data_IF_903410977137
#
_entry.id   IF_903410977137
#
_cell.length_a   1.000
_cell.length_b   1.000
_cell.length_c   1.000
_cell.angle_alpha   90.00
_cell.angle_beta   90.00
_cell.angle_gamma   90.00
#
_symmetry.space_group_name_H-M   'P 1'
#
loop_
_entity.id
_entity.type
_entity.pdbx_description
1 polymer ?
#
# COMPACT_ATOMS: atom_id res chain seq x y z
N UNK A 1 -9.13 -22.57 17.16
CA UNK A 1 -8.22 -21.86 16.40
C UNK A 1 -7.97 -22.53 14.88
N UNK A 2 -9.06 -22.51 14.07
CA UNK A 2 -8.59 -22.74 12.84
C UNK A 2 -7.46 -22.27 12.23
N UNK A 3 -6.82 -23.32 11.35
CA UNK A 3 -5.32 -22.65 11.03
C UNK A 3 -5.89 -21.49 9.87
N UNK A 4 -5.57 -19.89 10.56
CA UNK A 4 -5.61 -18.82 9.29
C UNK A 4 -4.54 -19.57 7.96
N UNK A 5 -5.81 -19.21 6.87
CA UNK A 5 -5.43 -20.12 5.30
C UNK A 5 -3.93 -20.00 5.21
N UNK A 6 -3.17 -21.01 4.95
CA UNK A 6 -2.19 -20.31 4.26
C UNK A 6 -2.08 -19.27 3.10
N UNK A 7 -2.54 -19.25 2.55
CA UNK A 7 -2.90 -18.30 1.57
C UNK A 7 -3.28 -16.98 2.14
N UNK A 8 -4.09 -17.16 3.29
CA UNK A 8 -4.29 -15.50 3.62
C UNK A 8 -2.55 -14.91 4.48
N UNK A 9 -2.35 -15.64 5.36
CA UNK A 9 -0.89 -15.30 5.36
C UNK A 9 0.83 -15.03 4.22
N UNK A 10 0.10 -15.65 3.34
CA UNK A 10 0.74 -15.27 1.80
C UNK A 10 0.42 -13.67 1.31
N UNK A 11 -0.84 -13.64 1.75
CA UNK A 11 -0.95 -12.52 1.69
C UNK A 11 -0.83 -11.08 2.18
N UNK A 12 -0.87 -11.33 4.06
CA UNK A 12 0.08 -10.75 4.47
C UNK A 12 1.42 -10.65 4.35
N UNK A 13 2.06 -11.19 4.05
CA UNK A 13 3.64 -11.47 3.71
C UNK A 13 3.29 -9.79 2.42
N UNK A 14 2.80 -10.51 1.81
CA UNK A 14 3.02 -9.49 0.05
C UNK A 14 2.24 -8.11 0.30
N UNK A 15 1.70 -7.81 1.68
CA UNK A 15 1.12 -6.38 1.91
C UNK A 15 2.15 -5.92 2.83
N UNK A 16 2.73 -6.72 3.77
CA UNK A 16 4.26 -6.01 4.44
C UNK A 16 4.74 -5.90 3.35
N UNK A 17 5.55 -6.78 2.12
CA UNK A 17 6.50 -6.48 1.02
C UNK A 17 5.83 -4.98 0.09
N UNK A 18 4.57 -4.91 0.44
CA UNK A 18 4.42 -3.06 -0.38
C UNK A 18 4.79 -2.34 -0.07
N UNK A 19 5.54 -2.78 1.56
CA UNK A 19 6.49 -1.08 1.97
C UNK A 19 8.10 -0.92 1.45
N UNK A 20 7.94 -2.02 0.82
CA UNK A 20 9.10 -1.98 -0.44
C UNK A 20 9.25 -0.92 -1.45
N UNK A 21 10.81 0.33 -1.63
CA UNK A 21 10.25 0.82 -3.07
C UNK A 21 10.67 0.16 -4.24
N UNK A 22 9.47 -0.27 -4.95
CA UNK A 22 9.79 -1.04 -5.88
C UNK A 22 9.71 -0.65 -7.28
N UNK A 23 9.47 1.21 -7.29
CA UNK A 23 9.32 1.89 -7.90
C UNK A 23 10.48 1.87 -9.39
N UNK A 24 11.62 1.00 -8.99
CA UNK A 24 12.75 0.73 -9.54
C UNK A 24 12.58 -0.41 -10.59
N UNK A 25 12.13 -1.56 -9.78
CA UNK A 25 11.70 -3.05 -10.34
C UNK A 25 10.83 -3.05 -11.90
N UNK A 26 11.52 -2.45 -12.99
CA UNK A 26 10.34 -3.25 -13.83
C UNK A 26 10.79 -4.27 -14.83
N UNK A 27 11.22 -5.29 -14.13
CA UNK A 27 11.47 -6.35 -14.88
C UNK A 27 10.72 -7.55 -14.40
N UNK A 28 10.39 -8.29 -14.37
CA UNK A 28 9.50 -9.37 -13.33
C UNK A 28 10.44 -10.67 -13.12
N UNK A 29 10.84 -10.58 -11.60
CA UNK A 29 11.34 -11.55 -11.20
C UNK A 29 10.88 -12.16 -9.97
N UNK A 30 11.44 -13.46 -9.88
CA UNK A 30 11.20 -14.29 -8.32
C UNK A 30 11.88 -13.04 -6.98
N UNK A 31 10.44 -13.45 -6.53
CA UNK A 31 10.51 -12.84 -5.07
C UNK A 31 11.65 -12.87 -4.43
N UNK A 32 11.94 -14.34 -4.05
CA UNK A 32 13.02 -14.43 -3.15
C UNK A 32 14.89 -13.83 -3.73
N UNK A 33 15.00 -13.30 -4.93
CA UNK A 33 15.71 -12.56 -5.70
C UNK A 33 15.82 -11.28 -5.49
N UNK A 34 14.09 -10.62 -5.48
CA UNK A 34 14.29 -9.32 -5.00
C UNK A 34 14.31 -8.91 -3.60
N UNK A 35 14.00 -9.82 -2.70
CA UNK A 35 13.90 -10.18 -1.69
C UNK A 35 15.48 -9.82 -1.29
N UNK A 36 17.10 -10.78 -1.75
CA UNK A 36 18.06 -11.17 -1.80
C UNK A 36 18.65 -9.63 -1.82
N UNK A 37 18.27 -8.83 -2.89
CA UNK A 37 18.91 -7.47 -2.79
C UNK A 37 18.48 -6.28 -1.95
N UNK A 38 17.51 -6.24 -1.42
CA UNK A 38 17.13 -5.41 -0.20
C UNK A 38 17.68 -6.23 0.98
N UNK A 39 19.14 -6.71 1.31
CA UNK A 39 19.21 -6.95 2.67
C UNK A 39 18.72 -5.88 3.61
N UNK A 40 18.58 -6.43 4.30
CA UNK A 40 17.63 -5.37 5.86
C UNK A 40 18.80 -5.29 6.38
N UNK A 41 19.65 -4.34 6.00
CA UNK A 41 20.69 -4.10 6.30
C UNK A 41 20.48 -2.59 7.80
N UNK A 42 19.69 -2.86 8.47
CA UNK A 42 19.55 -1.68 9.84
C UNK A 42 20.08 -2.13 10.92
N UNK A 43 20.82 -1.47 11.41
CA UNK A 43 21.87 -1.59 11.92
C UNK A 43 21.85 -1.95 13.49
N UNK A 44 20.40 -1.84 14.05
CA UNK A 44 20.56 -1.59 15.95
C UNK A 44 20.06 -3.47 16.06
N UNK A 45 20.62 -3.67 17.23
CA UNK A 45 21.36 -5.00 17.66
C UNK A 45 19.96 -5.45 18.39
N UNK A 46 18.49 -4.73 18.81
CA UNK A 46 17.73 -5.42 19.34
C UNK A 46 16.53 -5.63 18.19
N UNK A 47 16.68 -5.28 17.20
CA UNK A 47 15.83 -5.65 16.06
C UNK A 47 15.90 -6.93 15.27
N UNK A 48 16.89 -7.14 15.35
CA UNK A 48 17.83 -7.84 14.27
C UNK A 48 17.11 -9.55 14.23
N UNK A 49 17.10 -9.99 15.59
CA UNK A 49 16.63 -10.92 15.49
C UNK A 49 15.12 -11.47 15.22
N UNK A 50 14.23 -10.92 15.43
CA UNK A 50 12.66 -10.89 14.82
C UNK A 50 12.63 -10.59 14.03
N UNK A 51 13.35 -9.76 13.15
CA UNK A 51 12.97 -9.46 11.46
C UNK A 51 13.75 -9.97 10.79
N UNK A 52 14.83 -10.76 11.39
CA UNK A 52 15.51 -12.16 10.93
C UNK A 52 14.86 -13.37 10.92
N UNK A 53 14.01 -13.54 12.03
CA UNK A 53 13.15 -14.51 12.01
C UNK A 53 11.56 -14.34 10.78
N UNK A 54 11.17 -12.95 11.13
CA UNK A 54 10.24 -12.68 10.01
C UNK A 54 10.81 -12.99 9.09
N UNK A 55 11.89 -12.36 8.22
CA UNK A 55 12.24 -12.71 7.11
C UNK A 55 12.58 -13.91 6.52
N UNK A 56 12.77 -14.83 7.06
CA UNK A 56 13.13 -16.25 7.07
C UNK A 56 11.67 -16.80 7.00
N UNK A 57 10.71 -16.68 7.48
CA UNK A 57 9.59 -16.93 7.81
C UNK A 57 8.50 -16.57 6.48
N UNK A 58 9.36 -15.24 5.79
CA UNK A 58 8.41 -14.98 4.72
C UNK A 58 9.25 -15.44 3.73
N UNK A 59 10.28 -15.60 3.65
CA UNK A 59 11.20 -16.18 2.20
C UNK A 59 10.61 -17.40 2.40
N UNK A 60 10.29 -18.78 3.20
CA UNK A 60 10.03 -19.90 3.03
C UNK A 60 8.63 -20.10 2.06
N UNK A 61 7.67 -18.81 2.62
CA UNK A 61 6.31 -18.48 1.96
C UNK A 61 6.06 -18.11 0.48
N UNK A 62 7.07 -16.85 -0.18
CA UNK A 62 7.06 -16.51 -1.16
C UNK A 62 7.84 -17.09 -1.76
N UNK A 63 8.26 -18.90 -1.98
CA UNK A 63 7.82 -19.65 -2.92
C UNK A 63 7.46 -19.52 -4.18
N UNK A 64 7.62 -19.15 -5.22
CA UNK A 64 6.97 -19.00 -6.42
C UNK A 64 6.12 -18.15 -6.66
N UNK A 65 6.34 -16.98 -6.10
CA UNK A 65 5.82 -15.72 -6.00
C UNK A 65 6.96 -14.78 -6.71
N UNK A 66 6.33 -14.47 -7.96
CA UNK A 66 7.12 -13.19 -9.11
C UNK A 66 6.65 -11.77 -8.24
N UNK A 67 7.71 -10.94 -8.26
CA UNK A 67 6.92 -9.42 -8.35
C UNK A 67 7.08 -9.15 -9.76
N UNK A 68 5.61 -8.17 -10.42
CA UNK A 68 5.38 -8.35 -11.93
C UNK A 68 5.31 -6.64 -11.99
N UNK A 69 4.86 -6.04 -11.22
CA UNK A 69 5.28 -4.13 -11.41
C UNK A 69 4.87 -3.67 -9.96
N UNK A 70 5.48 -2.32 -9.81
CA UNK A 70 5.42 -1.82 -8.51
C UNK A 70 4.95 -0.37 -9.29
N UNK A 71 4.09 0.19 -8.36
CA UNK A 71 3.37 1.75 -8.58
C UNK A 71 4.89 2.53 -8.73
N UNK A 72 4.74 3.26 -10.24
CA UNK A 72 5.62 4.52 -10.52
C UNK A 72 5.07 5.77 -10.40
N UNK A 73 5.27 6.63 -9.34
CA UNK A 73 5.01 7.80 -9.46
C UNK A 73 5.36 8.83 -10.96
N UNK A 74 6.29 8.35 -11.37
CA UNK A 74 7.05 9.21 -12.62
C UNK A 74 6.16 8.60 -13.91
N UNK A 75 5.96 7.27 -14.32
CA UNK A 75 5.45 7.00 -14.77
C UNK A 75 3.89 7.00 -14.93
N UNK A 76 3.09 7.05 -13.69
CA UNK A 76 1.44 7.69 -13.10
C UNK A 76 1.38 9.15 -13.90
N UNK A 77 2.39 10.45 -13.53
CA UNK A 77 2.32 11.42 -13.80
C UNK A 77 2.47 11.51 -15.42
N UNK A 78 3.39 10.76 -16.03
CA UNK A 78 2.88 10.64 -17.52
C UNK A 78 1.67 10.30 -18.31
N UNK A 79 1.25 9.20 -18.10
CA UNK A 79 0.01 8.08 -18.57
C UNK A 79 -1.33 9.34 -18.17
N UNK A 80 -1.68 9.67 -17.01
CA UNK A 80 -2.51 10.88 -16.04
C UNK A 80 -2.02 12.29 -15.98
N UNK A 81 -1.64 12.42 -16.80
CA UNK A 81 -1.01 14.09 -16.78
C UNK A 81 -1.68 15.11 -16.47
N UNK A 82 -3.16 14.89 -17.00
CA UNK A 82 -4.21 15.94 -16.97
C UNK A 82 -4.87 16.01 -15.61
N UNK A 83 -5.71 14.56 -15.30
CA UNK A 83 -5.63 14.17 -13.89
C UNK A 83 -4.40 14.25 -12.47
N UNK A 84 -3.35 14.40 -12.48
CA UNK A 84 -2.26 14.60 -11.83
C UNK A 84 -2.41 16.73 -11.91
N UNK A 85 -2.49 16.75 -12.79
CA UNK A 85 -2.42 18.44 -13.12
C UNK A 85 -3.22 18.85 -12.29
N UNK A 86 -4.48 18.63 -12.78
CA UNK A 86 -5.85 18.92 -12.19
C UNK A 86 -6.31 18.63 -10.68
N UNK A 87 -5.49 18.01 -10.17
CA UNK A 87 -5.25 17.75 -8.52
C UNK A 87 -4.99 18.62 -7.44
N UNK A 88 -4.06 19.56 -8.80
CA UNK A 88 -3.69 20.39 -7.79
C UNK A 88 -4.38 21.77 -8.06
N UNK A 89 -5.17 22.23 -9.46
CA UNK A 89 -6.23 23.24 -9.37
C UNK A 89 -4.89 24.24 -9.18
N UNK A 90 -6.02 26.03 -8.99
CA UNK A 90 -5.33 26.62 -8.78
C UNK A 90 -4.59 27.11 -7.60
N UNK A 91 -4.35 25.87 -7.15
CA UNK A 91 -3.30 26.16 -5.90
C UNK A 91 -1.79 26.51 -5.96
N UNK A 92 -1.07 27.31 -5.36
CA UNK A 92 -0.22 27.80 -5.31
C UNK A 92 1.02 26.56 -5.08
N UNK A 93 2.33 26.74 -6.36
CA UNK A 93 3.45 25.50 -5.63
C UNK A 93 3.99 26.12 -4.49
N UNK A 94 4.51 25.24 -3.49
CA UNK A 94 4.76 25.27 -2.50
C UNK A 94 3.60 26.28 -1.63
N UNK A 95 2.75 26.14 -1.65
CA UNK A 95 1.35 25.82 -0.40
C UNK A 95 1.58 24.75 0.21
N UNK A 96 1.10 24.75 1.76
CA UNK A 96 0.31 23.73 2.23
C UNK A 96 -0.46 22.90 1.72
N UNK A 97 -1.28 23.44 0.89
CA UNK A 97 -2.62 22.72 -0.07
C UNK A 97 -1.41 21.76 -0.55
N UNK A 98 -0.84 22.47 -1.71
CA UNK A 98 0.12 21.90 -2.56
C UNK A 98 0.53 20.58 -2.59
N UNK A 99 1.52 20.78 -0.76
CA UNK A 99 2.53 20.16 -0.29
C UNK A 99 1.97 18.95 -0.07
N UNK A 100 0.63 18.88 0.62
CA UNK A 100 0.08 17.67 0.91
C UNK A 100 -0.74 16.88 0.06
N UNK A 101 -1.35 17.42 -1.38
CA UNK A 101 -1.58 16.53 -2.47
C UNK A 101 -0.04 16.12 -2.78
N UNK A 102 1.39 16.63 -3.03
CA UNK A 102 2.33 16.22 -3.83
C UNK A 102 2.84 14.81 -2.66
N UNK A 103 2.30 15.15 -0.95
CA UNK A 103 2.49 14.27 -0.32
C UNK A 103 2.20 13.10 -0.92
N UNK A 104 0.35 12.90 -0.62
CA UNK A 104 -0.72 12.10 -0.71
C UNK A 104 0.21 11.16 -2.17
N UNK A 105 0.52 11.57 -3.10
CA UNK A 105 1.34 10.87 -4.08
C UNK A 105 2.50 10.35 -4.04
N UNK A 106 3.29 10.80 -3.24
CA UNK A 106 4.57 10.16 -3.08
C UNK A 106 4.07 8.95 -2.13
N UNK A 107 3.27 9.27 -1.19
CA UNK A 107 3.17 8.46 0.02
C UNK A 107 2.21 7.15 -0.66
N UNK A 108 1.64 7.00 -1.99
CA UNK A 108 0.89 5.95 -2.40
C UNK A 108 2.26 4.58 -2.68
N UNK A 109 2.27 3.59 -1.98
CA UNK A 109 3.27 2.51 -2.57
C UNK A 109 2.03 1.51 -3.02
N UNK A 110 2.16 0.72 -4.12
CA UNK A 110 1.20 -0.77 -4.30
C UNK A 110 2.24 -1.30 -5.21
N UNK A 111 1.91 -2.65 -5.46
CA UNK A 111 2.77 -3.63 -6.09
C UNK A 111 2.05 -5.03 -6.72
N UNK A 112 2.16 -5.49 -7.42
CA UNK A 112 1.50 -6.56 -8.64
C UNK A 112 2.19 -7.83 -8.06
N UNK A 113 1.74 -8.99 -7.90
CA UNK A 113 2.94 -9.87 -7.09
C UNK A 113 2.12 -11.46 -7.89
N UNK A 114 2.70 -11.87 -8.53
CA UNK A 114 2.15 -13.69 -9.40
C UNK A 114 2.82 -14.58 -8.94
N UNK A 115 1.63 -15.73 -8.73
CA UNK A 115 2.58 -17.14 -8.31
C UNK A 115 0.92 -17.86 -9.49
N UNK A 116 1.24 -19.05 -9.79
CA UNK A 116 0.91 -19.84 -10.32
C UNK A 116 -0.43 -18.96 -11.80
N UNK A 117 -1.57 -19.13 -11.23
CA UNK A 117 -2.69 -18.58 -11.86
C UNK A 117 -3.59 -17.09 -10.98
N UNK A 118 -2.90 -16.95 -10.23
CA UNK A 118 -3.10 -15.46 -9.39
C UNK A 118 -2.64 -14.14 -9.65
N UNK A 119 -2.59 -12.76 -9.71
CA UNK A 119 -1.75 -12.14 -9.40
C UNK A 119 -2.75 -11.38 -7.98
N UNK A 120 -2.04 -10.76 -7.48
CA UNK A 120 -2.27 -10.15 -5.94
C UNK A 120 -1.83 -8.64 -5.80
N UNK A 121 -2.74 -7.81 -5.81
CA UNK A 121 -1.78 -6.59 -5.71
C UNK A 121 -2.44 -6.45 -4.54
N UNK A 122 -0.99 -5.70 -3.72
CA UNK A 122 -0.57 -5.44 -2.27
C UNK A 122 -0.85 -4.09 -2.43
N UNK A 123 -1.53 -3.17 -1.38
CA UNK A 123 -1.47 -1.72 -0.94
C UNK A 123 -0.84 -1.94 0.10
N UNK A 124 0.51 -0.85 0.09
CA UNK A 124 1.02 -0.35 1.66
C UNK A 124 0.06 0.46 2.27
N UNK A 125 0.49 0.02 3.77
CA UNK A 125 0.01 1.14 4.94
C UNK A 125 0.58 2.18 5.00
N UNK A 126 0.27 3.15 5.84
CA UNK A 126 1.09 4.46 6.42
C UNK A 126 1.97 3.95 7.37
N UNK A 127 3.04 4.65 6.93
CA UNK A 127 4.76 4.54 7.35
C UNK A 127 5.22 6.12 8.01
N UNK A 128 5.38 6.45 8.65
CA UNK A 128 6.11 7.89 10.00
C UNK A 128 7.20 8.19 8.86
N UNK A 129 8.15 8.85 8.19
CA UNK A 129 9.16 9.11 7.50
C UNK A 129 10.36 7.94 8.06
N UNK A 130 10.79 7.24 7.38
CA UNK A 130 12.24 6.53 7.42
C UNK A 130 12.38 5.22 8.61
N UNK A 131 11.40 4.36 9.06
CA UNK A 131 11.87 3.07 9.66
C UNK A 131 11.84 3.63 11.52
N UNK A 132 11.69 4.78 11.80
CA UNK A 132 11.60 5.42 13.34
C UNK A 132 10.48 4.79 13.76
N UNK A 133 10.05 3.68 13.53
CA UNK A 133 8.33 3.25 14.78
C UNK A 133 8.66 3.30 16.25
N UNK A 134 7.62 4.52 16.63
CA UNK A 134 7.36 4.53 17.27
C UNK A 134 5.97 4.32 17.91
N UNK A 135 5.72 2.87 18.03
CA UNK A 135 4.59 2.23 18.02
C UNK A 135 3.42 2.99 19.16
N UNK A 136 3.58 3.41 20.26
CA UNK A 136 3.35 3.74 21.59
C UNK A 136 2.75 5.67 21.26
N UNK A 137 3.45 6.08 20.29
CA UNK A 137 2.61 7.60 19.93
C UNK A 137 1.85 7.44 18.75
N UNK A 138 1.97 6.58 17.83
CA UNK A 138 1.27 6.32 16.77
C UNK A 138 0.05 6.36 17.06
N UNK A 139 -0.39 4.70 18.29
CA UNK A 139 -1.24 4.42 18.14
C UNK A 139 -2.29 5.79 19.05
N UNK A 140 -1.48 6.94 19.67
CA UNK A 140 -2.24 7.70 20.17
C UNK A 140 -2.66 8.33 18.98
N UNK A 141 -1.93 8.64 18.17
CA UNK A 141 -2.38 9.55 16.87
C UNK A 141 -3.93 8.86 16.05
N UNK A 142 -3.48 7.76 15.71
CA UNK A 142 -4.37 6.97 14.96
C UNK A 142 -5.96 6.80 15.44
N UNK A 143 -6.14 6.73 17.09
CA UNK A 143 -7.29 6.91 17.60
C UNK A 143 -7.59 8.43 18.31
N UNK A 144 -6.87 9.76 17.95
CA UNK A 144 -6.93 11.28 18.28
C UNK A 144 -6.49 11.46 19.66
N UNK A 145 -5.68 10.80 20.13
CA UNK A 145 -5.17 11.07 21.43
C UNK A 145 -3.86 11.73 21.20
N UNK A 146 -3.21 13.05 21.39
CA UNK A 146 -2.40 13.71 20.52
C UNK A 146 -1.05 13.53 21.14
N UNK A 147 -0.15 13.22 20.39
CA UNK A 147 1.53 13.79 20.62
C UNK A 147 2.23 14.45 19.35
N UNK A 148 2.50 15.44 19.32
CA UNK A 148 3.19 16.54 18.44
C UNK A 148 4.36 16.05 17.94
N UNK A 149 4.52 14.66 17.54
CA UNK A 149 6.26 14.94 17.44
C UNK A 149 6.67 14.80 15.71
N UNK A 150 5.34 14.22 14.87
CA UNK A 150 5.96 13.98 13.17
C UNK A 150 4.90 14.73 13.04
N UNK A 151 4.44 15.84 12.16
CA UNK A 151 3.87 16.72 11.38
C UNK A 151 3.51 16.27 10.08
N UNK A 152 4.35 15.55 9.89
CA UNK A 152 3.83 15.12 8.13
C UNK A 152 3.27 14.03 8.42
N UNK A 153 3.44 13.30 8.97
CA UNK A 153 3.07 11.86 9.54
C UNK A 153 1.32 12.17 10.06
N UNK A 154 1.49 13.09 11.04
CA UNK A 154 -0.02 13.71 11.36
C UNK A 154 -1.26 14.08 10.83
N UNK A 155 -0.35 14.72 9.65
CA UNK A 155 -1.27 15.62 8.30
C UNK A 155 -1.35 14.29 7.73
N UNK A 156 -0.46 13.46 7.45
CA UNK A 156 -1.19 12.57 6.26
C UNK A 156 -2.24 11.64 7.38
N UNK A 157 -1.87 11.28 8.12
CA UNK A 157 -2.99 10.22 9.39
C UNK A 157 -4.16 11.13 9.10
N UNK A 158 -4.50 12.44 9.26
CA UNK A 158 -5.08 13.13 10.19
C UNK A 158 -6.15 13.43 8.29
N UNK A 159 -5.55 13.81 7.38
CA UNK A 159 -5.94 13.91 6.15
C UNK A 159 -6.89 13.30 5.22
N UNK A 160 -5.83 12.23 5.04
CA UNK A 160 -6.46 10.47 4.45
C UNK A 160 -7.42 9.86 5.34
N UNK A 161 -7.17 9.41 6.53
CA UNK A 161 -8.31 9.37 7.76
C UNK A 161 -9.61 10.23 8.24
N UNK A 162 -9.07 11.45 8.15
CA UNK A 162 -9.89 12.23 8.15
C UNK A 162 -11.05 12.51 7.33
N UNK A 163 -10.79 12.18 5.48
CA UNK A 163 -11.40 12.56 4.63
C UNK A 163 -12.54 10.55 4.62
N UNK A 164 -11.55 9.68 4.82
CA UNK A 164 -11.95 7.56 5.11
C UNK A 164 -13.51 8.02 5.94
N UNK A 165 -12.77 8.41 7.66
CA UNK A 165 -13.98 9.15 8.35
C UNK A 165 -15.17 10.02 7.89
N UNK A 166 -15.04 10.37 6.77
CA UNK A 166 -16.12 11.57 5.83
C UNK A 166 -16.68 10.69 5.04
N UNK A 167 -16.09 9.46 4.95
CA UNK A 167 -16.74 8.78 3.00
C UNK A 167 -16.09 9.61 1.88
N UNK A 168 -14.98 10.51 2.21
CA UNK A 168 -14.49 11.24 0.62
C UNK A 168 -13.59 10.52 0.26
N UNK A 169 -13.51 9.59 -1.01
CA UNK A 169 -12.24 8.74 -1.17
C UNK A 169 -10.67 10.02 -1.59
N UNK A 170 -9.94 9.69 -0.90
CA UNK A 170 -8.58 10.86 -1.16
C UNK A 170 -7.85 10.15 -2.46
N UNK A 171 -6.88 10.71 -2.40
CA UNK A 171 -5.60 10.85 -3.71
C UNK A 171 -5.41 9.04 -3.73
N UNK A 172 -5.35 8.53 -2.45
CA UNK A 172 -4.86 7.53 -2.58
C UNK A 172 -5.63 6.00 -3.23
N UNK A 173 -6.74 6.79 -2.77
CA UNK A 173 -7.90 5.58 -3.20
C UNK A 173 -7.94 5.69 -4.46
N UNK A 174 -7.86 6.97 -5.34
CA UNK A 174 -8.10 6.69 -6.59
C UNK A 174 -6.68 6.30 -7.01
N UNK A 175 -5.59 6.39 -7.03
CA UNK A 175 -4.15 5.81 -7.27
C UNK A 175 -4.69 4.36 -7.14
N UNK A 176 -5.33 3.84 -6.08
CA UNK A 176 -5.60 2.33 -6.25
C UNK A 176 -6.02 1.40 -7.02
N UNK A 177 -7.15 2.14 -6.98
CA UNK A 177 -8.16 1.91 -8.53
C UNK A 177 -7.32 2.03 -9.47
N UNK A 178 -6.68 2.95 -10.03
CA UNK A 178 -6.03 3.56 -11.20
C UNK A 178 -4.85 2.09 -11.52
N UNK A 179 -4.12 1.67 -10.48
CA UNK A 179 -3.32 0.69 -10.59
C UNK A 179 -4.01 -0.28 -10.17
N UNK A 180 -5.00 -0.26 -10.31
CA UNK A 180 -5.56 -1.78 -9.89
C UNK A 180 -5.87 -2.68 -11.88
N UNK A 181 -6.94 -1.26 -12.13
CA UNK A 181 -7.11 -1.01 -13.30
C UNK A 181 -6.08 -1.43 -14.76
N UNK A 182 -4.79 -0.60 -14.38
CA UNK A 182 -4.11 -0.60 -15.18
C UNK A 182 -3.06 -2.21 -15.03
N UNK A 183 -3.12 -3.20 -13.78
CA UNK A 183 -2.97 -4.71 -14.05
C UNK A 183 -3.89 -5.32 -15.04
N UNK A 184 -5.87 -4.78 -14.45
CA UNK A 184 -6.60 -5.74 -14.81
C UNK A 184 -6.37 -5.53 -16.92
N UNK A 185 -6.22 -4.44 -17.26
CA UNK A 185 -6.31 -3.93 -18.47
C UNK A 185 -4.71 -4.42 -19.18
N UNK A 186 -3.84 -4.95 -18.55
CA UNK A 186 -2.86 -5.89 -18.87
C UNK A 186 -2.89 -6.98 -20.01
N UNK A 187 -2.77 -6.78 -21.04
CA UNK A 187 -2.84 -8.27 -22.32
C UNK A 187 -2.72 -9.82 -21.80
N UNK A 188 -1.28 -9.21 -21.57
CA UNK A 188 0.03 -10.03 -20.44
C UNK A 188 -0.90 -11.00 -19.00
N UNK A 189 -2.36 -10.35 -18.66
CA UNK A 189 -2.58 -11.15 -17.31
C UNK A 189 -3.92 -11.08 -17.87
N UNK A 190 -4.80 -10.98 -18.66
CA UNK A 190 -5.79 -11.08 -18.93
C UNK A 190 -7.03 -12.39 -18.82
N UNK A 191 -6.29 -13.54 -18.55
CA UNK A 191 -6.57 -14.84 -18.00
C UNK A 191 -6.50 -14.97 -16.83
N UNK A 192 -5.92 -14.12 -16.01
CA UNK A 192 -5.04 -14.45 -14.30
C UNK A 192 -6.71 -14.06 -13.45
N UNK A 193 -6.50 -15.11 -11.91
CA UNK A 193 -7.07 -14.05 -11.20
C UNK A 193 -6.75 -12.96 -10.49
N UNK A 194 -7.68 -11.80 -10.45
CA UNK A 194 -6.96 -10.94 -9.48
C UNK A 194 -7.18 -10.77 -8.06
N UNK A 195 -6.29 -10.67 -6.89
CA UNK A 195 -6.79 -10.48 -5.87
C UNK A 195 -6.03 -8.73 -5.27
N UNK A 196 -6.74 -8.63 -4.17
CA UNK A 196 -6.01 -7.62 -3.58
C UNK A 196 -6.17 -7.86 -1.80
N UNK A 197 -5.09 -7.17 -1.20
CA UNK A 197 -4.54 -7.16 -0.26
C UNK A 197 -4.09 -5.79 0.47
N UNK A 198 -3.95 -5.49 1.39
CA UNK A 198 -3.21 -4.59 2.54
C UNK A 198 -3.07 -4.72 3.86
N UNK A 199 -2.77 -4.01 4.76
CA UNK A 199 -2.55 -3.51 6.18
C UNK A 199 -2.76 -1.99 6.38
N UNK A 200 -3.99 -1.85 7.46
CA UNK A 200 -3.98 -0.58 7.67
C UNK A 200 -4.21 0.38 6.96
N UNK A 201 -3.83 1.27 6.32
CA UNK A 201 -4.86 2.08 5.10
C UNK A 201 -4.86 1.09 3.91
N UNK A 202 -3.33 0.29 3.85
CA UNK A 202 -3.62 -0.79 2.45
C UNK A 202 -4.70 -1.28 2.53
N UNK A 203 -5.30 -1.62 3.82
CA UNK A 203 -6.36 -2.66 4.12
C UNK A 203 -7.39 -2.27 3.48
N UNK A 204 -7.72 -1.42 4.04
CA UNK A 204 -9.03 0.16 3.26
C UNK A 204 -8.83 0.60 1.98
N UNK A 205 -7.65 0.57 1.46
CA UNK A 205 -7.64 0.51 0.08
C UNK A 205 -7.51 -0.89 -0.94
N UNK A 206 -7.13 -1.55 -0.08
CA UNK A 206 -7.69 -3.33 -0.71
C UNK A 206 -9.39 -3.28 -0.75
N UNK A 207 -9.75 -3.08 0.85
CA UNK A 207 -11.35 -3.18 0.76
C UNK A 207 -12.00 -2.05 -0.12
N UNK A 208 -11.70 -1.18 -0.76
CA UNK A 208 -12.15 0.18 -1.43
C UNK A 208 -12.18 -0.27 -2.68
N UNK A 209 -11.01 -0.78 -3.72
CA UNK A 209 -10.79 -1.54 -5.06
C UNK A 209 -11.78 -2.61 -5.10
N UNK A 210 -11.59 -3.56 -3.59
CA UNK A 210 -12.68 -4.87 -3.97
C UNK A 210 -14.30 -4.24 -3.82
N UNK A 211 -14.70 -3.08 -3.41
CA UNK A 211 -16.20 -2.81 -3.54
C UNK A 211 -16.60 -2.37 -4.88
N UNK A 212 -15.54 -1.23 -5.36
CA UNK A 212 -15.27 -0.11 -6.80
C UNK A 212 -15.50 -1.11 -7.77
N UNK A 213 -14.51 -2.40 -7.71
CA UNK A 213 -14.17 -2.55 -9.12
C UNK A 213 -14.88 -4.43 -9.27
N UNK A 214 -15.08 -4.85 -7.88
CA UNK A 214 -16.16 -6.30 -8.07
C UNK A 214 -14.94 -7.00 -7.50
N UNK A 215 -14.20 -6.73 -7.20
CA UNK A 215 -12.99 -8.17 -7.19
C UNK A 215 -13.09 -8.78 -5.42
N UNK A 216 -13.90 -10.16 -6.30
CA UNK A 216 -14.42 -11.36 -5.58
C UNK A 216 -13.68 -11.13 -4.09
N UNK A 217 -11.68 -11.39 -4.28
CA UNK A 217 -10.82 -11.54 -3.26
C UNK A 217 -10.17 -10.37 -2.59
N UNK A 218 -10.40 -9.95 -1.63
CA UNK A 218 -9.92 -8.87 -0.89
C UNK A 218 -9.74 -9.02 0.18
N UNK A 219 -8.36 -9.29 0.79
CA UNK A 219 -8.01 -9.94 2.18
C UNK A 219 -7.33 -8.13 2.97
N UNK A 220 -8.12 -7.92 3.60
CA UNK A 220 -7.68 -6.67 4.37
C UNK A 220 -6.96 -7.10 6.12
N UNK A 221 -5.84 -6.50 6.27
CA UNK A 221 -5.70 -6.69 7.82
C UNK A 221 -5.20 -5.67 8.87
N UNK A 222 -6.23 -5.75 9.38
CA UNK A 222 -6.50 -4.07 10.13
C UNK A 222 -6.85 -3.31 9.79
N UNK A 223 -7.52 -3.02 8.46
CA UNK A 223 -7.86 -2.02 7.48
C UNK A 223 -8.49 -1.01 8.45
N UNK A 224 -8.71 0.08 7.89
CA UNK A 224 -9.85 1.23 8.43
C UNK A 224 -10.72 0.64 7.42
N UNK A 225 -11.79 0.66 7.87
CA UNK A 225 -13.33 0.14 7.84
C UNK A 225 -13.45 0.94 6.65
N UNK A 226 -14.08 0.52 5.62
CA UNK A 226 -14.79 1.29 4.49
C UNK A 226 -16.35 1.88 4.47
N UNK A 227 -16.89 0.74 5.47
CA UNK A 227 -18.37 1.10 6.15
C UNK A 227 -18.66 2.44 5.66
N UNK A 228 -17.92 3.56 6.47
CA UNK A 228 -18.33 5.30 6.55
C UNK A 228 -18.23 5.93 4.75
N UNK A 229 -17.97 4.84 3.68
CA UNK A 229 -18.28 5.60 2.59
C UNK A 229 -19.27 5.05 2.00
N UNK A 230 -19.69 3.73 2.49
CA UNK A 230 -21.33 3.48 1.77
C UNK A 230 -22.39 4.31 2.00
N UNK A 231 -22.39 5.22 3.01
CA UNK A 231 -23.73 5.82 3.74
C UNK A 231 -23.56 6.95 2.73
N UNK A 232 -22.64 7.45 1.67
CA UNK A 232 -22.86 8.98 0.75
C UNK A 232 -23.55 8.84 -0.39
N UNK A 233 -24.15 7.52 -0.88
CA UNK A 233 -24.92 7.20 -1.47
C UNK A 233 -26.81 7.22 -1.46
#
# INVERSE_FOLDING_TARGET
>A
MERENVKDLEFLVLADLAYERYEKIKDIRPLKEVLSIHHFNDTTETGKSERQQRWNYFSERMEGWKLLEGFDLDEYKNKYKEEYESSFGEKKEGSKEFKNIELQYKQFYAAAFEKDDEIVIAYRGTDGENGKYDSHKDFKIFFGLIDLGDRDFIMEHYLTNGKIVAGIPGIQFKLAVDFYKDIVNNDDYKDKTISVTGHSLGGGLAQYVSVMEGVKRGVAWNGVGIKDFLKIN
#
